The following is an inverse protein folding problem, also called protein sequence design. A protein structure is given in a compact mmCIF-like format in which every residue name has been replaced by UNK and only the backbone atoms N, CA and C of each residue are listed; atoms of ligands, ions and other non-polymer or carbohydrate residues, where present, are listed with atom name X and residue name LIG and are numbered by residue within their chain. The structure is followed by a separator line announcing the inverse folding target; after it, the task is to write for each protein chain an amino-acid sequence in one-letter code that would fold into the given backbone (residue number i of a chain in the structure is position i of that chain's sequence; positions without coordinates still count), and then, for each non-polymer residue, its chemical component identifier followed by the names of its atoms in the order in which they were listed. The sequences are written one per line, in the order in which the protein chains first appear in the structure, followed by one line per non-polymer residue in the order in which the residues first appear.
data_IF_318498926957
#
_entry.id   IF_318498926957
#
_cell.length_a   1.000
_cell.length_b   1.000
_cell.length_c   1.000
_cell.angle_alpha   90.00
_cell.angle_beta   90.00
_cell.angle_gamma   90.00
#
_symmetry.space_group_name_H-M   'P 1'
#
loop_
_entity.id
_entity.type
_entity.pdbx_description
1 polymer ?
#
# COMPACT_ATOMS: atom_id res chain seq x y z
N UNK A 1 -30.96 -43.75 46.33
CA UNK A 1 -31.24 -43.97 44.73
C UNK A 1 -31.58 -42.37 44.27
N UNK A 2 -32.71 -41.72 44.92
CA UNK A 2 -33.04 -40.24 44.49
C UNK A 2 -31.96 -39.17 44.29
N UNK A 3 -31.04 -39.37 45.57
CA UNK A 3 -29.75 -38.41 45.57
C UNK A 3 -29.00 -38.09 44.61
N UNK A 4 -28.90 -39.74 44.15
CA UNK A 4 -27.90 -39.78 42.78
C UNK A 4 -28.70 -39.17 41.55
N UNK A 5 -29.63 -39.72 41.52
CA UNK A 5 -30.56 -39.38 40.23
C UNK A 5 -30.66 -37.82 40.33
N UNK A 6 -30.62 -36.71 41.43
CA UNK A 6 -30.64 -35.37 41.62
C UNK A 6 -29.72 -34.57 41.66
N UNK A 7 -28.71 -35.47 41.87
CA UNK A 7 -27.37 -34.88 41.36
C UNK A 7 -26.82 -34.94 40.19
N UNK A 8 -27.30 -36.24 39.29
CA UNK A 8 -26.66 -36.23 38.09
C UNK A 8 -27.88 -35.40 37.15
N UNK A 9 -29.00 -34.66 37.29
CA UNK A 9 -30.23 -33.39 37.17
C UNK A 9 -29.39 -32.65 37.01
N UNK A 10 -28.81 -31.98 38.26
CA UNK A 10 -28.11 -30.91 38.64
C UNK A 10 -27.18 -30.42 38.17
N UNK A 11 -25.95 -31.95 37.89
CA UNK A 11 -24.91 -31.60 36.55
C UNK A 11 -25.62 -31.29 35.21
N UNK A 12 -26.25 -32.29 34.59
CA UNK A 12 -26.72 -31.93 33.36
C UNK A 12 -27.01 -30.88 33.03
N UNK A 13 -28.09 -30.10 33.77
CA UNK A 13 -28.34 -28.95 33.92
C UNK A 13 -27.27 -27.88 33.71
N UNK A 14 -26.72 -27.90 34.30
CA UNK A 14 -25.20 -27.00 34.78
C UNK A 14 -24.83 -27.14 33.39
N UNK A 15 -23.88 -28.76 32.94
CA UNK A 15 -23.39 -28.92 31.50
C UNK A 15 -24.43 -27.86 30.33
N UNK A 16 -25.55 -27.58 30.42
CA UNK A 16 -26.23 -27.52 29.23
C UNK A 16 -26.46 -25.58 29.52
N UNK A 17 -26.51 -24.58 30.67
CA UNK A 17 -26.14 -24.17 30.64
C UNK A 17 -24.73 -23.67 30.35
N UNK A 18 -23.78 -24.21 30.32
CA UNK A 18 -22.44 -24.03 30.20
C UNK A 18 -22.21 -24.00 28.58
N UNK A 19 -23.22 -24.69 27.95
CA UNK A 19 -22.86 -25.31 26.54
C UNK A 19 -23.75 -24.18 25.67
N UNK A 20 -24.74 -23.34 26.33
CA UNK A 20 -25.47 -22.09 26.04
C UNK A 20 -24.57 -21.00 26.00
N UNK A 21 -23.73 -20.75 27.33
CA UNK A 21 -22.52 -19.50 27.22
C UNK A 21 -22.01 -19.59 26.32
N UNK A 22 -21.46 -21.11 26.04
CA UNK A 22 -20.16 -21.12 25.24
C UNK A 22 -20.56 -20.64 23.68
N UNK A 23 -21.90 -21.33 23.07
CA UNK A 23 -22.30 -20.85 21.91
C UNK A 23 -22.69 -19.39 21.59
N UNK A 24 -22.90 -18.72 22.77
CA UNK A 24 -23.62 -17.20 22.54
C UNK A 24 -22.52 -16.67 22.92
N UNK A 25 -21.36 -16.76 23.92
CA UNK A 25 -19.96 -15.99 23.49
C UNK A 25 -19.28 -16.28 21.90
N UNK A 26 -19.40 -17.62 21.42
CA UNK A 26 -18.93 -18.02 20.28
C UNK A 26 -19.64 -17.04 19.12
N UNK A 27 -20.95 -17.05 19.24
CA UNK A 27 -21.56 -16.67 18.46
C UNK A 27 -21.21 -14.39 18.14
N UNK A 28 -21.51 -14.55 19.66
CA UNK A 28 -21.08 -12.74 20.02
C UNK A 28 -19.38 -12.35 19.42
N UNK A 29 -18.52 -13.20 19.64
CA UNK A 29 -17.01 -12.94 18.83
C UNK A 29 -17.33 -13.00 17.44
N UNK A 30 -17.71 -13.99 17.16
CA UNK A 30 -17.56 -14.13 15.51
C UNK A 30 -18.85 -12.55 14.79
N UNK A 31 -19.50 -12.24 15.32
CA UNK A 31 -20.32 -11.52 14.86
C UNK A 31 -19.46 -9.73 15.01
N UNK A 32 -18.60 -9.72 15.95
CA UNK A 32 -17.71 -8.76 16.26
C UNK A 32 -16.91 -8.60 15.36
N UNK A 33 -16.32 -9.55 14.96
CA UNK A 33 -15.37 -9.98 13.34
C UNK A 33 -15.83 -9.35 12.42
N UNK A 34 -17.03 -9.85 12.41
CA UNK A 34 -17.71 -9.53 10.77
C UNK A 34 -18.09 -8.04 10.78
N UNK A 35 -18.32 -7.71 11.66
CA UNK A 35 -19.08 -6.18 12.11
C UNK A 35 -17.66 -5.64 11.81
N UNK A 36 -16.60 -5.51 12.57
CA UNK A 36 -15.40 -5.46 12.46
C UNK A 36 -14.83 -5.01 10.68
N UNK A 37 -15.19 -5.84 10.37
CA UNK A 37 -14.73 -6.02 8.70
C UNK A 37 -15.55 -5.05 8.01
N UNK A 38 -16.72 -5.15 8.22
CA UNK A 38 -17.63 -4.45 7.46
C UNK A 38 -17.44 -2.77 7.75
N UNK A 39 -17.47 -2.82 9.37
CA UNK A 39 -17.09 -1.25 9.77
C UNK A 39 -16.25 -0.61 9.25
N UNK A 40 -14.81 -1.51 8.80
CA UNK A 40 -13.20 -0.43 8.57
C UNK A 40 -13.47 -0.42 7.12
N UNK A 41 -12.79 1.58 7.59
CA UNK A 41 -13.02 1.92 6.29
C UNK A 41 -12.31 1.42 5.07
N UNK A 42 -13.31 1.20 3.85
CA UNK A 42 -12.71 1.01 2.80
C UNK A 42 -12.05 2.25 1.91
N UNK A 43 -10.47 2.29 2.30
CA UNK A 43 -9.65 3.54 1.80
C UNK A 43 -9.53 3.27 0.05
N UNK A 44 -10.56 4.54 -0.38
CA UNK A 44 -10.46 5.05 -2.01
C UNK A 44 -9.62 5.94 -2.10
N UNK A 45 -8.16 5.17 -2.79
CA UNK A 45 -7.17 6.25 -3.44
C UNK A 45 -6.71 6.63 -4.72
N UNK A 46 -8.20 6.37 -5.66
CA UNK A 46 -8.23 7.03 -6.97
C UNK A 46 -9.60 7.15 -7.58
N UNK A 47 -9.38 7.34 -9.02
CA UNK A 47 -10.86 7.83 -9.74
C UNK A 47 -11.55 6.76 -9.80
N UNK A 48 -10.67 5.67 -10.32
CA UNK A 48 -11.30 4.32 -10.61
C UNK A 48 -12.51 3.57 -9.50
N UNK A 49 -13.63 3.04 -10.30
CA UNK A 49 -14.60 2.18 -9.65
C UNK A 49 -14.08 1.84 -8.16
N UNK A 50 -14.74 0.64 -7.85
CA UNK A 50 -14.97 0.07 -6.90
C UNK A 50 -13.35 -0.71 -6.72
N UNK A 51 -12.56 -1.21 -7.25
CA UNK A 51 -11.82 -2.14 -7.35
C UNK A 51 -10.47 -1.22 -6.85
N UNK A 52 -10.10 0.10 -6.68
CA UNK A 52 -9.45 1.19 -6.32
C UNK A 52 -9.63 1.19 -4.93
N UNK A 53 -8.34 0.85 -3.95
CA UNK A 53 -8.33 1.85 -2.44
C UNK A 53 -7.56 0.28 -2.12
N UNK A 54 -6.65 0.81 -0.97
CA UNK A 54 -5.58 0.13 0.07
C UNK A 54 -6.22 -1.18 0.68
N UNK A 55 -7.89 -1.46 -0.01
CA UNK A 55 -8.65 -2.68 1.04
C UNK A 55 -7.94 -3.49 -0.22
N UNK A 56 -8.14 -3.11 -1.48
CA UNK A 56 -7.94 -4.51 -2.85
C UNK A 56 -5.94 -4.16 -2.86
N UNK A 57 -5.59 -3.32 -2.81
CA UNK A 57 -4.16 -3.78 -2.43
C UNK A 57 -3.44 -4.75 -1.56
N UNK A 58 -4.22 -4.66 -0.64
CA UNK A 58 -3.17 -5.82 0.57
C UNK A 58 -4.34 -7.01 0.44
N UNK A 59 -5.53 -6.53 -0.11
CA UNK A 59 -6.25 -8.17 -0.04
C UNK A 59 -5.88 -8.91 -1.25
N UNK A 60 -5.87 -8.08 -2.58
CA UNK A 60 -5.56 -8.50 -3.63
C UNK A 60 -4.27 -9.39 -3.44
N UNK A 61 -3.29 -8.96 -2.95
CA UNK A 61 -1.68 -9.74 -2.49
C UNK A 61 -2.00 -11.22 -2.00
N UNK A 62 -3.35 -11.19 -0.94
CA UNK A 62 -3.41 -12.25 -0.52
C UNK A 62 -4.19 -13.33 -1.22
N UNK A 63 -5.10 -13.00 -2.42
CA UNK A 63 -5.54 -14.16 -3.12
C UNK A 63 -4.64 -14.01 -4.16
N UNK A 64 -3.43 -13.82 -4.44
CA UNK A 64 -2.57 -14.50 -5.51
C UNK A 64 -1.87 -15.98 -5.16
N UNK A 65 -2.04 -16.92 -5.97
CA UNK A 65 -1.25 -18.20 -5.91
C UNK A 65 -0.24 -18.27 -5.00
N UNK A 66 0.25 -18.73 -4.17
CA UNK A 66 1.94 -18.72 -3.61
C UNK A 66 2.98 -18.65 -4.34
N UNK A 67 3.72 -17.78 -4.09
CA UNK A 67 5.22 -17.54 -5.03
C UNK A 67 4.78 -17.51 -6.60
N UNK A 68 4.07 -16.98 -6.32
CA UNK A 68 3.33 -16.28 -7.99
C UNK A 68 3.83 -14.95 -8.77
N UNK A 69 4.63 -14.05 -7.68
CA UNK A 69 5.56 -12.84 -8.18
C UNK A 69 6.66 -12.82 -8.17
N UNK A 70 7.53 -12.26 -9.02
CA UNK A 70 9.15 -12.42 -9.15
C UNK A 70 9.79 -11.02 -8.32
N UNK A 71 8.79 -10.37 -8.45
CA UNK A 71 9.14 -8.69 -8.06
C UNK A 71 8.16 -8.34 -7.19
N UNK A 72 8.69 -7.79 -5.93
CA UNK A 72 7.79 -7.01 -4.80
C UNK A 72 8.18 -5.47 -5.02
N UNK A 73 7.02 -4.57 -5.28
CA UNK A 73 7.09 -3.33 -5.16
C UNK A 73 6.97 -2.77 -3.75
N UNK A 74 7.29 -2.31 -2.69
CA UNK A 74 7.12 -1.54 -1.12
C UNK A 74 7.46 -0.12 -1.28
N UNK A 75 6.36 0.82 -0.83
CA UNK A 75 6.52 1.94 -0.21
C UNK A 75 5.73 2.93 -0.47
N UNK A 76 5.84 3.78 -0.31
CA UNK A 76 4.30 4.79 -0.35
C UNK A 76 3.23 5.49 -2.21
N UNK A 77 3.00 6.43 -1.56
CA UNK A 77 1.60 6.87 -2.91
C UNK A 77 2.94 7.28 -4.65
N UNK A 78 4.16 7.33 -4.18
CA UNK A 78 4.98 7.43 -5.28
C UNK A 78 5.04 6.20 -6.24
N UNK A 79 5.11 5.01 -5.01
CA UNK A 79 5.56 3.64 -6.34
C UNK A 79 4.05 3.22 -6.30
N UNK A 80 2.56 3.25 -5.87
CA UNK A 80 1.49 2.32 -6.30
C UNK A 80 1.01 3.73 -6.92
N UNK A 81 1.56 5.05 -7.46
CA UNK A 81 1.33 5.94 -8.26
C UNK A 81 1.49 6.07 -9.70
N UNK A 82 3.09 5.64 -9.27
CA UNK A 82 4.28 5.92 -10.36
C UNK A 82 5.03 4.57 -11.12
N UNK A 83 4.44 3.13 -10.67
CA UNK A 83 5.34 1.82 -11.06
C UNK A 83 3.61 1.10 -11.43
N UNK A 84 3.74 0.76 -12.51
CA UNK A 84 2.91 -0.32 -12.84
C UNK A 84 3.25 -1.69 -12.82
N UNK A 85 3.22 -3.19 -12.48
CA UNK A 85 3.40 -4.45 -12.43
C UNK A 85 2.84 -5.03 -13.84
N UNK A 86 1.48 -4.75 -14.44
CA UNK A 86 0.98 -4.94 -15.66
C UNK A 86 1.58 -4.36 -17.07
N UNK A 87 2.11 -3.28 -16.96
CA UNK A 87 3.30 -2.67 -18.19
C UNK A 87 4.19 -3.44 -18.01
N UNK A 88 4.82 -3.89 -16.81
CA UNK A 88 6.01 -4.98 -16.81
C UNK A 88 5.77 -6.47 -17.10
N UNK A 89 4.74 -7.12 -16.90
CA UNK A 89 4.39 -8.30 -17.27
C UNK A 89 4.11 -7.91 -18.57
N UNK A 90 3.33 -7.08 -19.74
CA UNK A 90 3.15 -6.74 -20.83
C UNK A 90 4.58 -6.82 -21.39
N UNK A 91 5.53 -6.04 -21.09
CA UNK A 91 7.25 -6.13 -22.28
C UNK A 91 7.75 -7.51 -22.10
N UNK A 92 7.89 -8.11 -20.68
CA UNK A 92 8.55 -8.98 -20.19
C UNK A 92 8.29 -10.70 -19.86
N UNK A 93 7.12 -10.55 -19.26
CA UNK A 93 6.47 -11.56 -18.79
C UNK A 93 6.85 -11.88 -17.19
N UNK A 94 7.72 -11.02 -16.54
CA UNK A 94 8.03 -10.47 -15.44
C UNK A 94 6.98 -10.32 -14.46
N UNK A 95 6.42 -11.34 -13.37
CA UNK A 95 5.54 -10.90 -12.54
C UNK A 95 5.77 -10.19 -11.37
N UNK A 96 4.77 -9.36 -10.97
CA UNK A 96 5.11 -8.68 -9.72
C UNK A 96 4.13 -7.89 -9.13
N UNK A 97 4.04 -7.13 -7.47
CA UNK A 97 3.14 -6.49 -7.25
C UNK A 97 3.58 -5.63 -6.82
N UNK A 98 2.65 -4.58 -7.01
CA UNK A 98 2.61 -3.16 -5.83
C UNK A 98 2.13 -3.12 -4.74
N UNK A 99 2.84 -3.50 -3.47
CA UNK A 99 1.98 -3.20 -2.49
C UNK A 99 2.85 -2.15 -1.33
N UNK A 100 2.08 -1.33 -1.91
CA UNK A 100 2.55 0.26 -1.26
C UNK A 100 1.44 0.33 -0.50
N UNK A 101 1.63 1.67 0.42
CA UNK A 101 0.48 1.49 1.38
C UNK A 101 0.96 3.31 1.81
N UNK A 102 -0.42 4.16 1.17
CA UNK A 102 -0.45 5.48 1.64
C UNK A 102 0.45 6.02 3.09
N UNK A 103 1.36 7.62 2.09
CA UNK A 103 2.21 7.90 3.39
C UNK A 103 3.19 6.59 4.26
N UNK A 104 3.58 5.17 3.60
CA UNK A 104 4.51 4.65 4.46
C UNK A 104 5.51 4.78 5.26
N UNK A 105 6.40 4.63 5.60
CA UNK A 105 7.25 4.93 6.23
C UNK A 105 8.23 3.71 6.82
N UNK A 106 9.79 3.48 6.63
CA UNK A 106 10.06 2.43 6.77
C UNK A 106 10.00 1.12 7.61
N UNK A 107 9.53 1.64 9.19
CA UNK A 107 8.91 0.91 9.69
C UNK A 107 7.76 0.14 9.95
N UNK A 108 6.83 0.61 8.95
CA UNK A 108 5.52 0.39 8.78
C UNK A 108 5.82 -1.02 7.54
N UNK A 109 6.71 -0.46 6.83
CA UNK A 109 6.78 -1.66 5.65
C UNK A 109 7.82 -2.55 6.11
N UNK A 110 9.05 -2.63 7.29
CA UNK A 110 8.93 -3.94 7.64
C UNK A 110 7.79 -4.92 8.30
N UNK A 111 6.76 -4.30 8.41
CA UNK A 111 5.92 -5.77 9.31
C UNK A 111 5.19 -6.02 7.79
N UNK A 112 5.32 -5.25 6.63
CA UNK A 112 4.55 -5.25 5.59
C UNK A 112 5.29 -6.56 4.73
N UNK A 113 6.51 -6.49 4.95
CA UNK A 113 7.84 -7.22 4.16
C UNK A 113 7.07 -8.65 5.18
N UNK A 114 7.79 -8.61 6.21
CA UNK A 114 7.44 -9.78 6.90
C UNK A 114 6.21 -11.12 6.85
N UNK A 115 5.33 -9.58 6.92
CA UNK A 115 3.65 -10.54 6.11
C UNK A 115 3.68 -10.73 4.76
N UNK A 116 3.99 -9.88 4.20
CA UNK A 116 3.58 -10.25 2.69
C UNK A 116 4.79 -11.38 2.11
N UNK A 117 5.75 -11.35 3.03
CA UNK A 117 7.06 -13.43 3.17
C UNK A 117 6.14 -13.69 3.19
N UNK A 118 5.42 -14.33 3.94
CA UNK A 118 4.14 -15.52 4.08
C UNK A 118 3.76 -15.90 3.04
N UNK A 119 3.30 -15.39 1.83
CA UNK A 119 2.63 -15.61 0.53
C UNK A 119 3.22 -15.59 -0.54
N UNK A 120 4.09 -14.84 -0.44
CA UNK A 120 4.73 -14.67 -1.62
C UNK A 120 6.65 -14.70 -1.43
N UNK A 121 7.57 -15.09 -2.51
CA UNK A 121 9.15 -15.51 -2.29
C UNK A 121 9.30 -14.69 -3.17
N UNK A 122 9.44 -13.25 -3.75
CA UNK A 122 10.36 -12.71 -4.71
C UNK A 122 11.59 -12.41 -4.05
N UNK A 123 12.06 -12.56 -5.53
CA UNK A 123 13.80 -12.38 -5.65
C UNK A 123 13.88 -11.22 -5.66
N UNK A 124 13.64 -9.90 -5.93
CA UNK A 124 13.89 -9.02 -5.79
C UNK A 124 13.27 -7.56 -5.00
N UNK A 125 12.72 -7.15 -4.40
CA UNK A 125 12.34 -5.88 -3.28
C UNK A 125 13.02 -4.91 -4.10
N UNK A 126 11.96 -3.83 -4.59
CA UNK A 126 12.07 -2.20 -4.99
C UNK A 126 11.05 -1.91 -4.02
N UNK A 127 12.46 -0.66 -3.05
CA UNK A 127 11.88 -0.01 -2.10
C UNK A 127 12.02 1.69 -2.31
N UNK A 128 10.70 2.21 -2.08
CA UNK A 128 10.69 3.38 -2.35
C UNK A 128 11.92 4.21 -1.73
N UNK A 129 12.73 5.28 -1.60
CA UNK A 129 13.81 5.42 -0.14
C UNK A 129 13.53 7.07 0.52
N UNK A 130 11.99 7.67 -0.15
CA UNK A 130 11.38 8.34 0.56
C UNK A 130 11.09 8.04 1.61
N UNK A 131 10.07 6.65 1.92
CA UNK A 131 10.13 6.42 3.38
C UNK A 131 10.76 6.25 4.52
N UNK A 132 12.01 6.73 3.87
CA UNK A 132 13.63 6.86 4.77
C UNK A 132 13.94 8.02 5.78
N UNK A 133 12.80 8.99 4.64
CA UNK A 133 13.19 10.87 5.51
C UNK A 133 11.89 11.37 5.67
N UNK A 134 10.94 10.51 6.11
CA UNK A 134 9.78 11.37 6.99
C UNK A 134 10.35 11.71 8.46
N UNK A 135 10.54 12.87 8.73
CA UNK A 135 10.87 13.32 10.29
C UNK A 135 9.55 13.05 11.29
N UNK A 136 8.82 12.97 11.09
CA UNK A 136 7.44 12.55 11.59
C UNK A 136 6.70 10.85 11.71
N UNK A 137 6.50 11.10 13.32
CA UNK A 137 5.63 9.47 12.39
C UNK A 137 4.41 9.74 11.85
N UNK A 138 3.90 8.99 11.44
CA UNK A 138 1.97 8.83 10.68
C UNK A 138 1.28 8.74 11.57
N UNK A 139 0.14 9.61 10.88
CA UNK A 139 -1.26 9.53 11.65
C UNK A 139 -1.79 8.66 11.43
N UNK A 140 -2.89 8.30 13.32
CA UNK A 140 -3.45 7.21 13.06
C UNK A 140 -4.22 6.14 11.90
N UNK A 141 -4.12 7.44 11.11
CA UNK A 141 -5.38 7.12 10.03
C UNK A 141 -4.69 6.53 8.54
N UNK A 142 -3.21 7.05 8.62
CA UNK A 142 -2.46 6.07 7.34
C UNK A 142 -1.83 4.81 7.96
N UNK A 143 -1.32 4.83 8.82
CA UNK A 143 -1.16 3.63 9.83
C UNK A 143 -2.39 2.48 9.89
N UNK A 144 -3.62 2.84 10.22
CA UNK A 144 -4.43 2.10 9.85
C UNK A 144 -5.12 1.48 8.76
N UNK A 145 -4.59 1.98 7.78
CA UNK A 145 -4.70 2.04 6.17
C UNK A 145 -3.98 0.78 5.70
N UNK A 146 -2.77 0.30 6.88
CA UNK A 146 -1.52 -0.97 6.30
C UNK A 146 -2.20 -1.85 7.49
N UNK A 147 -2.69 -1.50 8.32
CA UNK A 147 -2.26 -2.91 9.67
C UNK A 147 -4.07 -3.23 9.69
N UNK A 148 -5.35 -2.17 9.50
CA UNK A 148 -6.37 -3.30 9.17
C UNK A 148 -6.71 -4.17 8.76
N UNK A 149 -6.00 -4.31 7.37
CA UNK A 149 -6.43 -5.08 6.16
C UNK A 149 -5.18 -6.10 6.68
N UNK A 150 -4.07 -6.13 7.35
CA UNK A 150 -3.25 -6.98 7.38
C UNK A 150 -4.37 -8.49 8.37
N UNK A 151 -3.92 -9.35 7.62
CA UNK A 151 -4.38 -10.88 8.19
C UNK A 151 -3.66 -11.11 9.79
N UNK A 152 -4.47 -11.30 10.60
CA UNK A 152 -4.20 -11.62 11.47
C UNK A 152 -3.25 -12.82 12.00
N UNK A 153 -1.98 -12.59 12.46
CA UNK A 153 -0.96 -14.08 12.70
C UNK A 153 -0.10 -13.26 13.67
N UNK A 154 1.23 -13.35 13.26
CA UNK A 154 2.85 -13.84 14.04
C UNK A 154 2.91 -11.96 14.09
N UNK A 155 3.67 -11.49 12.63
CA UNK A 155 3.60 -10.18 12.61
C UNK A 155 2.80 -8.97 12.78
N UNK A 156 1.30 -9.47 12.58
CA UNK A 156 0.40 -8.40 12.91
C UNK A 156 0.49 -8.42 14.67
N UNK A 157 0.18 -9.51 15.32
CA UNK A 157 0.69 -9.02 16.92
C UNK A 157 1.77 -8.40 17.16
N UNK A 158 3.18 -8.86 16.98
CA UNK A 158 4.93 -8.28 17.05
C UNK A 158 3.90 -6.65 16.95
N UNK A 159 3.77 -6.29 15.53
CA UNK A 159 3.71 -4.68 15.46
C UNK A 159 2.74 -4.24 16.02
N UNK A 160 1.50 -4.46 16.66
CA UNK A 160 0.72 -4.15 17.78
C UNK A 160 1.27 -3.67 19.01
N UNK A 161 2.45 -4.74 18.95
CA UNK A 161 2.45 -4.39 20.56
C UNK A 161 4.60 -4.57 20.78
N UNK A 162 4.79 -3.97 20.00
CA UNK A 162 6.24 -3.13 19.66
C UNK A 162 6.03 -1.85 19.84
N UNK A 163 7.00 -1.65 20.97
CA UNK A 163 7.25 -0.55 22.35
C UNK A 163 7.32 0.89 21.39
N UNK A 164 7.76 0.77 19.92
CA UNK A 164 7.92 1.79 19.44
C UNK A 164 6.77 2.76 19.12
N UNK A 165 5.71 1.97 18.76
CA UNK A 165 3.93 2.88 18.73
C UNK A 165 3.71 3.21 19.94
N UNK A 166 4.26 2.68 21.29
CA UNK A 166 3.77 3.44 22.18
C UNK A 166 2.10 3.41 22.33
N UNK A 167 0.72 2.19 21.94
CA UNK A 167 -0.37 1.74 22.17
C UNK A 167 -0.48 1.34 23.65
N UNK A 168 -1.81 2.34 23.25
CA UNK A 168 -2.23 2.01 25.25
C UNK A 168 -2.86 0.66 24.96
N UNK A 169 -3.36 0.46 26.29
CA UNK A 169 -4.55 -1.07 25.95
C UNK A 169 -5.59 -0.74 25.23
N UNK A 170 -6.55 0.32 25.11
CA UNK A 170 -7.33 0.64 24.58
C UNK A 170 -7.43 0.60 22.77
N UNK A 171 -6.16 1.39 22.34
CA UNK A 171 -5.47 1.05 21.19
C UNK A 171 -5.06 -0.64 20.49
N UNK A 172 -3.90 -0.92 21.17
CA UNK A 172 -3.99 -2.27 20.90
C UNK A 172 -5.34 -2.68 20.39
N UNK A 173 -6.58 -3.32 21.88
CA UNK A 173 -7.77 -3.78 21.19
C UNK A 173 -8.45 -3.43 20.23
N UNK A 174 -8.37 -1.73 20.05
CA UNK A 174 -8.81 -1.55 18.53
C UNK A 174 -8.44 -2.17 17.56
N UNK A 175 -6.97 -2.77 17.04
CA UNK A 175 -6.26 -3.09 15.84
C UNK A 175 -6.84 -4.84 15.96
N UNK A 176 -6.65 -5.43 17.51
CA UNK A 176 -7.18 -6.49 17.22
C UNK A 176 -8.56 -6.66 17.11
N UNK A 177 -9.36 -5.50 16.79
CA UNK A 177 -10.94 -5.67 17.22
C UNK A 177 -11.40 -4.30 16.53
N UNK A 178 -11.13 -4.43 15.02
CA UNK A 178 -11.10 -2.98 14.64
C UNK A 178 -12.46 -2.10 14.52
N UNK A 179 -14.23 -2.88 15.21
CA UNK A 179 -15.26 -2.44 15.30
C UNK A 179 -15.62 -2.02 17.09
N UNK A 180 -14.06 -2.14 17.72
CA UNK A 180 -13.70 -0.84 18.98
C UNK A 180 -13.23 0.84 18.08
N UNK A 181 -12.81 0.66 17.47
CA UNK A 181 -12.18 2.39 16.58
C UNK A 181 -13.47 2.57 15.32
N UNK A 182 -14.19 1.68 15.02
CA UNK A 182 -14.70 2.20 13.94
C UNK A 182 -16.55 1.49 14.30
N UNK A 183 -16.88 1.82 15.41
CA UNK A 183 -18.41 1.42 15.93
C UNK A 183 -19.11 2.44 15.36
N UNK A 184 -19.09 3.91 15.94
CA UNK A 184 -19.50 5.07 15.62
C UNK A 184 -19.61 5.77 13.68
N UNK A 185 -19.31 4.75 13.15
CA UNK A 185 -19.33 4.63 11.58
C UNK A 185 -21.06 4.12 11.04
N UNK A 186 -21.87 3.55 12.04
CA UNK A 186 -23.42 2.75 11.76
C UNK A 186 -24.10 3.59 10.90
N UNK A 187 -24.02 4.91 10.81
CA UNK A 187 -24.55 5.84 9.95
C UNK A 187 -23.77 5.67 8.12
N UNK A 188 -22.84 5.55 8.37
CA UNK A 188 -21.82 5.86 6.65
C UNK A 188 -22.19 3.92 6.56
N UNK A 189 -22.24 3.22 7.11
CA UNK A 189 -22.08 1.50 6.44
C UNK A 189 -23.54 1.29 5.28
N UNK A 190 -23.07 1.16 4.33
CA UNK A 190 -24.12 0.38 3.11
C UNK A 190 -23.83 -0.28 2.47
N UNK A 191 -24.70 -0.75 1.68
CA UNK A 191 -24.36 -2.13 0.94
C UNK A 191 -23.06 -2.58 0.17
N UNK A 192 -22.70 -1.18 -0.53
CA UNK A 192 -20.84 -1.28 -0.54
C UNK A 192 -20.11 -1.96 0.02
N UNK A 193 -19.61 -1.78 1.46
CA UNK A 193 -19.05 -1.77 2.33
C UNK A 193 -19.67 -3.73 3.01
N UNK A 194 -20.50 -4.10 2.71
CA UNK A 194 -21.33 -5.15 2.70
C UNK A 194 -20.99 -6.04 1.59
N UNK A 195 -20.46 -5.81 0.09
CA UNK A 195 -20.71 -6.44 -0.49
C UNK A 195 -18.63 -6.60 -0.79
N UNK A 196 -18.27 -4.87 -0.63
CA UNK A 196 -16.70 -5.27 -0.62
C UNK A 196 -15.63 -6.29 0.41
N UNK A 197 -16.70 -5.98 1.81
CA UNK A 197 -16.05 -7.33 2.71
C UNK A 197 -15.92 -8.62 2.25
N UNK A 198 -17.13 -9.17 1.89
CA UNK A 198 -17.58 -10.62 1.05
C UNK A 198 -17.28 -10.89 0.05
N UNK A 199 -16.77 -10.02 -1.25
CA UNK A 199 -16.29 -10.18 -2.24
C UNK A 199 -15.02 -10.60 -2.45
N UNK A 200 -14.46 -10.62 -4.03
CA UNK A 200 -13.13 -10.90 -4.53
C UNK A 200 -12.91 -9.50 -4.38
N UNK A 201 -10.97 -9.43 -3.77
CA UNK A 201 -10.15 -8.46 -4.23
C UNK A 201 -9.76 -8.52 -5.20
N UNK A 202 -9.70 -9.59 -5.97
CA UNK A 202 -9.36 -9.49 -7.34
C UNK A 202 -8.49 -8.34 -7.86
N UNK A 203 -7.11 -7.91 -7.98
CA UNK A 203 -6.75 -6.84 -8.43
C UNK A 203 -5.91 -6.92 -9.75
N UNK A 204 -6.38 -6.61 -11.11
CA UNK A 204 -6.27 -6.55 -12.05
C UNK A 204 -5.32 -5.79 -12.61
N UNK A 205 -4.93 -4.82 -11.44
CA UNK A 205 -3.64 -3.52 -12.05
C UNK A 205 -2.43 -3.89 -10.68
N UNK A 206 -2.71 -5.33 -10.31
CA UNK A 206 -1.69 -5.83 -8.92
C UNK A 206 -1.08 -4.85 -8.50
N UNK A 207 -2.13 -3.92 -7.67
CA UNK A 207 -1.90 -3.12 -6.77
C UNK A 207 -1.05 -1.41 -7.42
N UNK A 208 -1.16 -1.60 -8.84
CA UNK A 208 -1.36 -0.14 -9.33
C UNK A 208 -2.39 0.57 -9.30
N UNK A 209 -2.42 2.14 -8.80
CA UNK A 209 -3.59 2.85 -8.50
C UNK A 209 -3.40 3.70 -10.07
N UNK A 210 -4.30 3.66 -11.05
CA UNK A 210 -4.07 4.33 -12.08
C UNK A 210 -5.20 5.63 -11.99
N UNK A 211 -4.44 6.79 -12.60
CA UNK A 211 -5.07 8.16 -12.61
C UNK A 211 -5.02 8.97 -13.80
N UNK A 212 -5.72 9.57 -13.86
CA UNK A 212 -6.33 9.99 -15.09
C UNK A 212 -6.45 11.79 -14.64
N UNK A 213 -6.17 12.12 -13.82
CA UNK A 213 -5.87 13.81 -13.05
C UNK A 213 -4.48 14.59 -13.98
N UNK A 214 -4.84 15.55 -14.24
CA UNK A 214 -3.97 16.40 -14.43
C UNK A 214 -3.99 17.74 -14.05
N UNK A 215 -2.74 17.80 -13.08
CA UNK A 215 -2.53 19.06 -12.58
C UNK A 215 -1.08 19.55 -12.40
N UNK A 216 -0.93 20.40 -13.33
CA UNK A 216 0.43 21.29 -14.38
C UNK A 216 1.61 21.66 -12.66
N UNK A 217 2.90 21.13 -13.31
CA UNK A 217 3.62 22.01 -12.65
C UNK A 217 4.53 22.55 -13.72
N UNK A 218 4.25 24.11 -13.38
CA UNK A 218 4.97 25.21 -14.40
C UNK A 218 6.92 25.33 -14.27
N UNK A 219 7.43 25.17 -12.80
CA UNK A 219 8.19 25.91 -12.87
C UNK A 219 8.90 24.39 -11.51
N UNK A 220 10.55 24.55 -12.21
CA UNK A 220 11.28 24.59 -10.99
C UNK A 220 11.68 22.75 -11.53
N UNK A 221 11.99 22.72 -11.82
CA UNK A 221 12.35 21.08 -12.14
C UNK A 221 13.88 20.93 -11.52
N UNK A 222 14.61 22.13 -10.45
CA UNK A 222 15.59 22.07 -10.25
C UNK A 222 15.72 21.56 -8.97
N UNK A 223 14.43 20.66 -8.60
CA UNK A 223 14.13 20.13 -7.26
C UNK A 223 16.28 18.77 -6.93
N UNK A 224 16.78 18.85 -8.20
CA UNK A 224 17.46 17.99 -7.72
C UNK A 224 19.13 18.62 -7.08
N UNK A 225 18.84 20.57 -7.71
CA UNK A 225 20.11 21.18 -7.36
C UNK A 225 20.20 20.67 -5.56
N UNK A 226 21.64 21.06 -5.19
CA UNK A 226 22.16 21.41 -3.71
C UNK A 226 21.15 22.65 -3.08
N UNK A 227 20.48 22.39 -2.29
CA UNK A 227 19.71 23.33 -1.20
C UNK A 227 20.12 23.75 -0.23
N UNK A 228 21.65 23.72 0.34
CA UNK A 228 21.60 23.62 2.12
C UNK A 228 20.54 22.99 2.78
N UNK A 229 20.02 22.01 2.26
CA UNK A 229 18.56 21.43 3.45
C UNK A 229 19.38 20.07 3.92
N UNK A 230 19.25 20.58 5.39
CA UNK A 230 19.79 19.35 6.45
C UNK A 230 19.12 18.01 6.30
N UNK A 231 19.00 17.01 6.11
CA UNK A 231 18.28 16.02 5.76
C UNK A 231 18.93 15.12 7.27
N UNK A 232 18.05 15.05 8.25
CA UNK A 232 17.96 14.35 9.28
C UNK A 232 17.21 12.74 9.07
N UNK A 233 17.87 11.72 9.21
CA UNK A 233 17.27 10.33 9.49
C UNK A 233 17.32 10.04 11.09
N UNK A 234 15.94 9.96 11.41
CA UNK A 234 15.82 9.68 12.75
C UNK A 234 16.84 8.28 12.98
N UNK A 235 16.91 7.55 14.22
CA UNK A 235 17.15 6.73 14.74
C UNK A 235 16.55 5.44 14.81
N UNK A 236 15.71 5.46 14.83
CA UNK A 236 14.27 4.86 14.69
C UNK A 236 14.23 3.95 13.25
N UNK A 237 14.46 5.25 12.41
CA UNK A 237 14.44 5.03 11.27
C UNK A 237 15.95 3.79 10.26
N UNK A 238 16.97 4.22 11.13
CA UNK A 238 18.28 3.33 11.05
C UNK A 238 17.81 2.17 11.21
N UNK A 239 16.96 1.79 12.79
CA UNK A 239 16.91 0.70 13.14
C UNK A 239 16.21 0.04 12.53
N UNK A 240 14.82 -0.02 11.59
CA UNK A 240 14.09 -0.57 10.68
C UNK A 240 14.58 -0.87 9.38
N UNK A 241 15.39 0.24 8.97
CA UNK A 241 16.09 -0.26 7.95
C UNK A 241 17.33 -1.55 8.47
N UNK A 242 17.70 -0.97 9.22
CA UNK A 242 18.92 -2.64 9.87
C UNK A 242 18.13 -3.69 9.59
N UNK A 243 16.96 -3.66 10.50
CA UNK A 243 16.08 -4.93 10.76
C UNK A 243 15.26 -5.24 8.95
N UNK A 244 15.04 -4.52 7.94
CA UNK A 244 14.73 -4.99 6.49
C UNK A 244 15.83 -5.29 5.79
N UNK A 245 17.14 -4.60 5.75
CA UNK A 245 18.16 -4.99 5.32
C UNK A 245 18.24 -6.64 5.31
N UNK A 246 18.46 -6.54 6.83
CA UNK A 246 19.05 -8.06 7.53
C UNK A 246 18.09 -9.16 6.68
N UNK A 247 16.59 -8.64 7.33
CA UNK A 247 15.38 -9.40 6.22
C UNK A 247 15.88 -10.05 5.09
N UNK A 248 16.18 -8.88 4.16
CA UNK A 248 16.48 -9.14 2.88
C UNK A 248 17.70 -10.28 2.54
N UNK A 249 18.40 -9.90 3.38
CA UNK A 249 19.72 -11.16 2.95
C UNK A 249 19.67 -12.13 3.52
N UNK A 250 19.10 -12.20 4.43
CA UNK A 250 18.71 -13.52 5.58
C UNK A 250 17.94 -14.62 4.39
N UNK A 251 17.02 -14.05 3.63
CA UNK A 251 15.97 -14.61 2.49
C UNK A 251 16.40 -14.44 1.40
N UNK A 252 18.02 -14.19 0.95
CA UNK A 252 18.53 -14.32 -0.30
C UNK A 252 17.48 -13.26 -1.37
N UNK A 253 17.09 -12.38 -0.90
CA UNK A 253 16.21 -11.15 -1.46
C UNK A 253 17.25 -10.02 -2.31
N UNK A 254 17.23 -9.42 -3.57
CA UNK A 254 18.00 -8.69 -3.46
C UNK A 254 17.27 -7.55 -3.36
N UNK A 255 17.89 -6.28 -2.77
CA UNK A 255 17.08 -5.22 -2.38
C UNK A 255 17.29 -4.18 -3.21
N UNK A 256 16.84 -3.42 -3.46
CA UNK A 256 16.87 -2.14 -4.63
C UNK A 256 16.14 -1.22 -4.22
N UNK A 257 17.12 0.25 -3.74
CA UNK A 257 16.34 1.67 -3.90
C UNK A 257 15.44 1.72 -5.40
N UNK A 258 14.11 2.29 -5.20
CA UNK A 258 14.01 2.92 -6.36
C UNK A 258 13.42 4.34 -6.44
N UNK A 259 14.05 5.40 -6.38
CA UNK A 259 13.42 6.96 -6.35
C UNK A 259 12.97 7.20 -7.59
N UNK A 260 11.80 7.15 -7.64
CA UNK A 260 10.45 7.67 -8.41
C UNK A 260 10.32 9.54 -8.75
N UNK A 261 10.22 9.93 -9.34
CA UNK A 261 10.44 11.27 -9.37
C UNK A 261 9.32 11.89 -8.50
N UNK A 262 9.77 12.59 -7.50
CA UNK A 262 9.09 13.36 -6.62
C UNK A 262 9.63 14.34 -6.23
N UNK A 263 9.09 16.19 -7.01
CA UNK A 263 9.55 17.13 -6.75
C UNK A 263 9.42 17.76 -5.92
N UNK A 264 8.44 17.67 -4.97
CA UNK A 264 8.53 18.44 -3.89
C UNK A 264 9.13 17.74 -2.56
N UNK A 265 8.92 16.01 -2.48
CA UNK A 265 9.51 15.58 -1.63
C UNK A 265 10.60 15.30 -1.26
N UNK A 266 10.83 14.78 -2.52
CA UNK A 266 12.57 14.71 -3.02
C UNK A 266 13.45 15.82 -3.14
N UNK A 267 14.87 16.02 -3.08
CA UNK A 267 16.03 16.26 -3.59
C UNK A 267 17.28 15.68 -3.81
N UNK A 268 17.99 17.14 -3.97
CA UNK A 268 19.83 16.52 -3.60
C UNK A 268 20.14 15.90 -2.57
N UNK A 269 19.64 16.57 -1.34
CA UNK A 269 20.41 16.35 -0.06
C UNK A 269 20.09 15.05 0.07
N UNK A 270 18.53 14.16 0.03
CA UNK A 270 18.17 13.11 0.30
C UNK A 270 18.46 11.87 -0.67
N UNK A 271 19.16 12.43 -2.08
CA UNK A 271 19.57 11.49 -3.12
C UNK A 271 21.36 11.57 -2.28
N UNK A 272 21.85 12.44 -1.92
CA UNK A 272 23.01 12.10 -1.40
C UNK A 272 23.33 11.23 -0.38
N UNK A 273 22.83 11.42 0.88
CA UNK A 273 22.15 10.64 2.17
C UNK A 273 21.58 9.07 1.44
N UNK A 274 20.80 8.90 0.82
CA UNK A 274 20.77 7.69 -0.12
C UNK A 274 22.41 6.96 -0.22
N UNK A 275 22.90 7.50 -1.30
CA UNK A 275 23.86 6.89 -1.59
C UNK A 275 24.83 6.41 -0.84
N UNK A 276 25.24 7.48 0.26
CA UNK A 276 26.28 6.74 1.30
C UNK A 276 24.83 5.07 1.93
N UNK A 277 24.04 5.58 2.02
CA UNK A 277 23.70 4.28 2.73
C UNK A 277 23.34 2.80 1.87
N UNK A 278 23.11 3.13 0.79
CA UNK A 278 23.26 2.37 -0.52
C UNK A 278 24.65 1.28 -0.54
N UNK A 279 25.59 2.61 -0.36
CA UNK A 279 27.63 2.00 -0.55
C UNK A 279 27.53 1.43 1.16
N UNK A 280 27.09 1.72 2.54
CA UNK A 280 26.98 0.91 3.62
C UNK A 280 26.40 -0.02 3.76
N UNK A 281 25.36 -0.48 3.34
CA UNK A 281 24.47 -1.56 2.92
C UNK A 281 24.85 -2.52 2.13
N UNK A 282 25.40 -1.78 0.89
CA UNK A 282 25.85 -2.77 -0.42
C UNK A 282 24.52 -3.18 -1.00
N UNK A 283 23.73 -2.17 -0.96
CA UNK A 283 22.17 -2.51 -1.71
C UNK A 283 22.49 -1.78 -3.33
N UNK A 284 21.62 -2.26 -3.78
CA UNK A 284 21.35 -1.38 -5.17
C UNK A 284 20.78 0.02 -5.24
N UNK A 285 20.54 0.88 -5.71
CA UNK A 285 19.54 1.89 -6.19
C UNK A 285 19.38 2.28 -7.64
N UNK A 286 18.29 2.44 -7.90
CA UNK A 286 17.41 2.85 -9.36
C UNK A 286 17.30 4.40 -9.12
N UNK A 287 17.94 5.50 -9.73
CA UNK A 287 17.67 6.62 -9.13
C UNK A 287 17.13 6.76 -10.68
N UNK A 288 15.74 7.33 -10.69
CA UNK A 288 14.84 8.19 -11.78
C UNK A 288 14.47 9.14 -11.82
N UNK A 289 15.39 10.36 -10.90
CA UNK A 289 15.28 11.54 -10.24
C UNK A 289 16.18 12.40 -10.99
N UNK A 290 17.32 12.09 -11.67
CA UNK A 290 18.24 12.48 -12.66
C UNK A 290 18.48 13.06 -14.14
N UNK A 291 17.00 12.27 -14.62
CA UNK A 291 16.90 12.18 -16.12
C UNK A 291 15.26 12.84 -15.81
N UNK A 292 15.10 13.41 -16.99
CA UNK A 292 13.68 13.43 -17.51
C UNK A 292 12.71 12.49 -17.82
N UNK A 293 13.49 10.94 -18.58
CA UNK A 293 12.91 10.16 -18.91
C UNK A 293 11.57 10.33 -20.23
N UNK A 294 11.62 11.40 -20.83
CA UNK A 294 10.42 12.10 -21.48
C UNK A 294 9.22 12.30 -20.43
N UNK A 295 9.31 12.77 -19.35
CA UNK A 295 8.37 13.04 -18.12
C UNK A 295 8.33 14.59 -18.84
N UNK A 296 6.92 15.07 -19.22
CA UNK A 296 6.70 16.23 -18.82
C UNK A 296 5.28 16.78 -17.59
N UNK A 297 6.20 17.25 -17.03
CA UNK A 297 5.62 17.80 -15.78
C UNK A 297 4.09 18.78 -15.69
N UNK A 298 3.89 19.12 -16.69
CA UNK A 298 2.86 19.68 -17.33
C UNK A 298 1.55 18.94 -17.62
N UNK A 299 2.11 17.47 -17.96
CA UNK A 299 0.89 16.95 -18.04
C UNK A 299 1.02 15.55 -17.68
N UNK A 300 1.79 14.92 -17.51
CA UNK A 300 2.22 13.66 -16.53
C UNK A 300 2.22 13.55 -15.15
N UNK A 301 1.46 14.76 -14.40
CA UNK A 301 1.44 14.70 -12.93
C UNK A 301 0.05 14.88 -12.65
N UNK A 302 -0.54 14.66 -11.70
CA UNK A 302 -1.43 14.95 -11.25
C UNK A 302 -1.61 15.82 -9.86
N UNK A 303 -0.58 16.12 -9.43
CA UNK A 303 -0.75 16.84 -8.22
C UNK A 303 0.61 17.55 -8.45
N UNK A 304 0.67 18.47 -9.15
CA UNK A 304 2.07 19.31 -9.42
C UNK A 304 3.13 18.95 -9.44
N UNK A 305 3.50 17.36 -9.67
CA UNK A 305 5.14 17.01 -9.12
C UNK A 305 4.98 16.13 -8.28
N UNK A 306 4.24 15.85 -7.52
CA UNK A 306 4.53 14.86 -6.43
C UNK A 306 4.14 13.40 -6.70
N UNK A 307 3.37 13.08 -7.36
CA UNK A 307 2.71 12.06 -8.14
C UNK A 307 2.30 11.81 -9.72
N UNK A 308 2.90 11.15 -10.28
CA UNK A 308 2.29 10.57 -11.29
C UNK A 308 1.48 10.36 -11.64
N UNK A 309 0.39 10.55 -12.93
CA UNK A 309 -0.52 9.85 -14.05
C UNK A 309 -0.40 8.81 -14.41
N UNK A 310 -1.40 8.22 -15.33
CA UNK A 310 -1.37 7.20 -16.19
C UNK A 310 -0.22 7.33 -16.99
N UNK A 311 -0.11 8.51 -17.79
CA UNK A 311 1.20 8.75 -18.87
C UNK A 311 2.27 8.74 -18.31
N UNK A 312 2.57 9.46 -17.51
CA UNK A 312 4.04 9.39 -16.05
C UNK A 312 4.57 8.09 -15.83
N UNK A 313 3.37 7.56 -15.13
CA UNK A 313 3.73 5.70 -14.80
C UNK A 313 4.15 5.37 -15.90
N UNK A 314 3.22 5.25 -17.14
CA UNK A 314 4.10 4.03 -18.46
C UNK A 314 5.52 5.22 -18.35
N UNK A 315 5.93 5.73 -18.32
CA UNK A 315 7.08 6.09 -18.78
C UNK A 315 8.70 5.89 -17.82
N UNK A 316 8.13 6.09 -16.38
CA UNK A 316 8.78 5.70 -15.47
C UNK A 316 9.14 4.14 -15.40
N UNK A 317 7.73 3.22 -15.58
CA UNK A 317 7.65 2.18 -15.64
C UNK A 317 8.45 1.34 -16.77
N UNK A 318 8.47 1.79 -18.08
CA UNK A 318 9.89 1.61 -18.82
C UNK A 318 10.88 1.33 -18.59
N UNK A 319 11.35 2.56 -17.34
CA UNK A 319 12.80 2.37 -16.99
C UNK A 319 12.88 1.22 -16.20
N UNK A 320 11.96 1.10 -15.26
CA UNK A 320 12.13 0.13 -14.45
C UNK A 320 12.18 -1.53 -15.01
N UNK A 321 11.77 -1.22 -16.06
CA UNK A 321 11.39 -2.85 -16.73
C UNK A 321 12.98 -2.59 -17.11
N UNK A 322 13.60 -2.07 -18.19
CA UNK A 322 14.58 -1.88 -18.82
C UNK A 322 15.80 -2.55 -17.74
N UNK A 323 15.55 -1.69 -16.37
CA UNK A 323 16.37 -1.85 -15.57
C UNK A 323 16.33 -3.31 -14.88
N UNK A 324 15.21 -4.01 -14.41
CA UNK A 324 14.98 -5.46 -14.45
C UNK A 324 15.25 -6.47 -15.82
N UNK A 325 15.33 -6.28 -16.74
CA UNK A 325 15.75 -6.95 -17.59
C UNK A 325 17.27 -7.07 -17.99
N UNK A 326 17.47 -5.87 -18.34
CA UNK A 326 19.31 -5.76 -17.72
C UNK A 326 20.00 -6.27 -16.76
N UNK A 327 19.51 -6.21 -15.11
CA UNK A 327 20.19 -6.47 -14.59
C UNK A 327 19.65 -8.32 -13.62
N UNK A 328 18.63 -8.81 -14.06
CA UNK A 328 18.35 -10.09 -14.19
C UNK A 328 17.97 -10.58 -14.85
N UNK A 329 17.99 -12.60 -14.63
CA UNK A 329 17.10 -13.01 -15.46
C UNK A 329 15.66 -14.12 -15.37
N UNK A 330 15.28 -13.27 -15.20
CA UNK A 330 13.62 -13.67 -14.95
C UNK A 330 12.74 -14.48 -15.79
N UNK A 331 12.26 -15.48 -15.50
CA UNK A 331 11.26 -16.25 -16.82
C UNK A 331 9.99 -15.34 -17.35
N UNK A 332 10.19 -15.56 -18.61
CA UNK A 332 9.29 -14.92 -18.93
C UNK A 332 7.63 -15.89 -18.69
N UNK A 333 6.75 -15.81 -17.96
CA UNK A 333 5.66 -16.39 -17.78
C UNK A 333 4.34 -15.92 -18.20
N UNK A 334 4.39 -15.51 -19.89
CA UNK A 334 3.26 -15.14 -20.55
C UNK A 334 2.48 -16.30 -21.19
N UNK A 335 3.69 -17.73 -21.51
CA UNK A 335 3.21 -18.80 -21.65
C UNK A 335 2.87 -20.50 -20.93
N UNK A 336 3.19 -19.78 -19.63
CA UNK A 336 3.17 -20.98 -18.36
C UNK A 336 1.38 -20.69 -18.02
N UNK A 337 0.73 -22.04 -18.26
CA UNK A 337 -0.46 -22.35 -17.75
C UNK A 337 -0.78 -21.59 -16.40
N UNK A 338 0.02 -22.11 -15.41
CA UNK A 338 -0.18 -21.12 -14.09
C UNK A 338 -1.02 -19.62 -14.09
N UNK A 339 0.49 -18.60 -15.43
CA UNK A 339 -0.26 -17.76 -15.37
C UNK A 339 -1.43 -17.24 -16.26
N UNK A 340 -2.22 -17.93 -16.66
CA UNK A 340 -3.24 -18.13 -17.49
C UNK A 340 -3.95 -16.64 -17.28
N UNK A 341 -4.52 -16.83 -15.44
CA UNK A 341 -4.85 -15.44 -15.14
C UNK A 341 -4.19 -14.04 -15.36
N UNK A 342 -3.37 -13.79 -15.32
CA UNK A 342 -2.60 -12.85 -15.78
C UNK A 342 -2.10 -12.61 -16.64
N UNK A 343 -2.83 -13.38 -17.62
CA UNK A 343 -2.62 -13.26 -19.50
C UNK A 343 -4.25 -12.57 -19.29
N UNK A 344 -5.29 -13.22 -18.99
CA UNK A 344 -6.78 -12.66 -18.55
C UNK A 344 -6.92 -11.46 -18.25
N UNK A 345 -5.90 -10.55 -16.89
CA UNK A 345 -5.90 -9.21 -16.72
C UNK A 345 -5.20 -8.52 -17.38
N UNK A 346 -4.17 -8.75 -18.00
CA UNK A 346 -3.48 -7.89 -19.38
C UNK A 346 -4.96 -7.36 -20.24
N UNK A 347 -5.32 -8.46 -20.74
CA UNK A 347 -6.53 -7.82 -21.33
C UNK A 347 -7.10 -6.92 -20.92
N UNK A 348 -7.95 -7.15 -19.90
CA UNK A 348 -8.84 -6.32 -19.07
C UNK A 348 -7.81 -4.79 -18.57
N UNK A 349 -6.74 -4.90 -18.09
CA UNK A 349 -5.98 -4.20 -18.03
C UNK A 349 -5.63 -3.07 -18.76
N UNK A 350 -5.27 -3.63 -20.47
CA UNK A 350 -4.80 -2.74 -21.88
C UNK A 350 -6.31 -1.97 -22.00
N UNK A 351 -7.54 -2.72 -22.20
CA UNK A 351 -8.83 -2.35 -22.03
C UNK A 351 -8.73 -0.91 -21.43
N UNK A 352 -8.60 -1.21 -20.36
CA UNK A 352 -8.92 -0.24 -19.31
C UNK A 352 -8.04 0.96 -19.47
N UNK A 353 -6.67 0.65 -19.47
CA UNK A 353 -5.62 1.68 -19.84
C UNK A 353 -5.91 2.43 -21.18
N UNK A 354 -5.81 1.88 -22.23
CA UNK A 354 -6.44 2.68 -23.35
C UNK A 354 -7.85 3.77 -23.44
N UNK A 355 -8.82 3.21 -22.48
CA UNK A 355 -9.82 4.22 -22.20
C UNK A 355 -9.61 5.55 -21.48
N UNK A 356 -8.35 5.20 -20.67
CA UNK A 356 -8.04 6.26 -19.51
C UNK A 356 -6.75 6.86 -20.69
N UNK A 357 -5.98 6.68 -21.16
CA UNK A 357 -5.32 7.76 -22.38
C UNK A 357 -5.77 8.14 -23.34
N UNK A 358 -7.06 7.29 -23.81
CA UNK A 358 -8.23 8.75 -24.66
C UNK A 358 -8.55 9.69 -23.43
N UNK A 359 -9.18 9.65 -22.46
CA UNK A 359 -9.45 10.80 -21.25
C UNK A 359 -8.37 11.61 -21.40
N UNK A 360 -7.44 11.15 -20.51
CA UNK A 360 -5.84 11.98 -20.72
C UNK A 360 -5.62 12.67 -21.77
N UNK A 361 -5.40 12.21 -22.51
CA UNK A 361 -5.73 13.06 -24.68
C UNK A 361 -6.39 14.23 -24.68
N UNK A 362 -7.60 13.75 -24.50
CA UNK A 362 -8.83 14.41 -24.30
C UNK A 362 -8.53 15.90 -23.21
N UNK A 363 -8.12 15.53 -21.99
CA UNK A 363 -8.01 16.56 -21.01
C UNK A 363 -6.76 17.44 -21.56
N UNK A 364 -5.76 16.99 -22.14
CA UNK A 364 -4.73 17.70 -22.00
C UNK A 364 -4.47 18.43 -23.97
N UNK A 365 -5.38 18.17 -24.83
CA UNK A 365 -6.23 18.76 -25.86
C UNK A 365 -6.81 19.92 -25.59
N UNK A 366 -7.88 20.04 -24.96
CA UNK A 366 -8.72 20.66 -23.93
C UNK A 366 -8.39 21.67 -23.14
N UNK A 367 -7.20 21.33 -22.32
CA UNK A 367 -6.55 22.51 -21.46
C UNK A 367 -7.48 21.97 -20.26
N UNK A 368 -8.23 20.94 -19.86
CA UNK A 368 -8.77 20.46 -18.66
C UNK A 368 -7.69 20.10 -17.51
N UNK A 369 -7.80 20.49 -16.50
CA UNK A 369 -6.87 20.77 -15.24
C UNK A 369 -7.86 20.33 -14.13
N UNK A 370 -7.14 19.58 -13.21
CA UNK A 370 -7.83 18.98 -12.10
C UNK A 370 -7.43 19.63 -10.47
N UNK A 371 -7.50 21.30 -11.20
CA UNK A 371 -6.66 22.55 -10.04
C UNK A 371 -7.66 22.12 -9.00
N UNK A 372 -7.78 21.93 -7.73
CA UNK A 372 -8.76 22.44 -6.52
C UNK A 372 -8.43 23.72 -6.45
N UNK A 373 -10.04 24.42 -6.80
CA UNK A 373 -10.38 25.46 -6.45
C UNK A 373 -10.00 25.82 -4.83
N UNK A 374 -9.44 27.12 -4.72
CA UNK A 374 -9.06 27.07 -3.14
C UNK A 374 -10.19 27.37 -2.88
N UNK A 375 -11.24 26.67 -1.76
CA UNK A 375 -11.84 26.89 -1.10
C UNK A 375 -11.54 28.05 -0.20
N UNK A 376 -12.02 29.09 -0.39
CA UNK A 376 -11.60 30.40 0.30
C UNK A 376 -12.84 30.63 1.65
N UNK A 377 -12.95 29.91 2.30
CA UNK A 377 -13.64 29.44 3.86
C UNK A 377 -13.45 31.15 4.44
N UNK A 378 -13.68 32.38 4.05
CA UNK A 378 -14.44 33.33 4.51
C UNK A 378 -14.68 32.86 6.57
N UNK A 379 -13.88 33.01 7.15
CA UNK A 379 -13.86 32.63 8.28
C UNK A 379 -14.88 33.65 9.04
N UNK A 380 -16.36 33.93 8.73
CA UNK A 380 -17.08 35.17 9.73
C UNK A 380 -16.53 35.16 11.15
N UNK A 381 -15.73 35.37 11.87
CA UNK A 381 -15.26 36.11 12.98
C UNK A 381 -16.24 36.76 13.43
N UNK A 382 -17.50 36.12 13.74
CA UNK A 382 -18.34 37.41 14.20
C UNK A 382 -18.15 36.96 16.11
N UNK A 383 -17.92 38.22 16.38
CA UNK A 383 -17.37 38.66 17.97
C UNK A 383 -18.88 38.55 18.31
N UNK A 384 -18.62 37.93 19.70
CA UNK A 384 -19.69 38.04 20.36
C UNK A 384 -19.22 38.38 21.61
N UNK A 385 -19.63 39.34 22.45
CA UNK A 385 -19.45 39.90 23.95
C UNK A 385 -19.45 38.94 25.08
#
# INVERSE_FOLDING_TARGET
MQLASYMEGSNMKKLFIFIRLVIFFTIMFALIIVLGKVFTPKWKNGTLSEMDGQDYTINGYYELPKNSIDVLFLGDSSIFKGVSPMEIYEQTGITSYNYSVSSARIYLLYYILEDAYKYQKPKVIMIDPLTLFYTEKEVEGERRKSFDYMKFGKTKYEMINDDFFEFDFKEKLSYYFPLFRYHSRWNEINMSNVKRTFGSYHSITKGYIMSTKINPRYTGFNYMNPSNKKVVMKDYTKKYLDMFVKFCKDNDIDLVFLGVPDTRAWGYEQNEELKKLVNEYNVKYLDLNNDSYGLDFTTDTEDKGIHLNLKGAIKITNEVTKYLRNNYNFKDHRNDNEYQKWNEDLIKYNKLKEARLKELDYKIENKIYDVKKKTTTTKNIKDKH
#
